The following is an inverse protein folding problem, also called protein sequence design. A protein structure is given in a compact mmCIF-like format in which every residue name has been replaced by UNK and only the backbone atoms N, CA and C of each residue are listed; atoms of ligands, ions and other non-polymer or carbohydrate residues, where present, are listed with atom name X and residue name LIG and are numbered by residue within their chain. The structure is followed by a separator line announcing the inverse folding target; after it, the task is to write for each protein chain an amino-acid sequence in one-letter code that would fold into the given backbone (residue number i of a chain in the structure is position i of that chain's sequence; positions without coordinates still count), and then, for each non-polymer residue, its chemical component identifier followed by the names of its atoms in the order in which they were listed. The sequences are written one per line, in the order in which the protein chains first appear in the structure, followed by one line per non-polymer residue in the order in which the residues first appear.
data_IF_951979834001
#
_entry.id   IF_951979834001
#
_cell.length_a   1.000
_cell.length_b   1.000
_cell.length_c   1.000
_cell.angle_alpha   90.00
_cell.angle_beta   90.00
_cell.angle_gamma   90.00
#
_symmetry.space_group_name_H-M   'P 1'
#
loop_
_entity.id
_entity.type
_entity.pdbx_description
1 polymer ?
#
# COMPACT_ATOMS: atom_id res chain seq x y z
N UNK A 1 -19.08 -21.85 -24.72
CA UNK A 1 -18.52 -20.46 -25.22
C UNK A 1 -18.58 -19.37 -24.40
N UNK A 2 -17.95 -19.56 -22.92
CA UNK A 2 -18.24 -18.24 -21.98
C UNK A 2 -17.09 -17.43 -22.82
N UNK A 3 -17.88 -15.96 -22.78
CA UNK A 3 -16.90 -14.73 -22.96
C UNK A 3 -16.62 -14.29 -21.64
N UNK A 4 -14.98 -14.03 -21.61
CA UNK A 4 -14.34 -13.38 -20.68
C UNK A 4 -14.54 -11.63 -20.78
N UNK A 5 -15.45 -10.99 -20.24
CA UNK A 5 -15.36 -9.97 -20.02
C UNK A 5 -13.88 -9.66 -19.23
N UNK A 6 -13.24 -8.85 -20.19
CA UNK A 6 -12.07 -8.06 -19.57
C UNK A 6 -12.50 -6.87 -19.33
N UNK A 7 -12.51 -6.45 -18.05
CA UNK A 7 -12.42 -4.77 -18.03
C UNK A 7 -11.41 -4.27 -17.41
N UNK A 8 -11.33 -3.47 -18.56
CA UNK A 8 -10.25 -2.78 -18.30
C UNK A 8 -10.25 -1.73 -17.81
N UNK A 9 -9.96 -1.27 -16.30
CA UNK A 9 -10.39 0.07 -15.87
C UNK A 9 -8.92 0.97 -15.34
N UNK A 10 -8.76 1.58 -16.73
CA UNK A 10 -7.64 2.57 -16.83
C UNK A 10 -7.30 2.84 -15.49
N UNK A 11 -6.82 3.49 -14.59
CA UNK A 11 -6.12 3.59 -13.31
C UNK A 11 -5.32 5.07 -13.89
N UNK A 12 -6.32 5.73 -13.95
CA UNK A 12 -5.51 7.17 -14.19
C UNK A 12 -4.50 8.22 -12.73
N UNK A 13 -3.06 7.23 -12.62
CA UNK A 13 -2.48 7.65 -11.55
C UNK A 13 -1.51 8.81 -11.47
N UNK A 14 -1.77 9.60 -11.35
CA UNK A 14 -1.10 11.08 -11.53
C UNK A 14 -0.49 11.38 -10.11
N UNK A 15 1.11 10.82 -10.64
CA UNK A 15 1.85 11.19 -9.12
C UNK A 15 1.98 12.45 -9.40
N UNK A 16 1.50 13.23 -8.19
CA UNK A 16 2.09 14.72 -7.85
C UNK A 16 3.04 14.63 -6.79
N UNK A 17 4.31 15.28 -7.32
CA UNK A 17 5.73 15.59 -6.20
C UNK A 17 5.00 16.84 -5.87
N UNK A 18 3.92 17.27 -4.67
CA UNK A 18 3.75 18.34 -4.25
C UNK A 18 4.51 18.88 -3.22
N UNK A 19 5.07 19.67 -2.89
CA UNK A 19 5.64 20.31 -2.19
C UNK A 19 4.41 21.22 -0.52
N UNK A 20 4.11 20.82 0.06
CA UNK A 20 2.77 20.33 1.05
C UNK A 20 2.73 22.15 1.22
N UNK A 21 1.90 23.07 0.77
CA UNK A 21 1.25 23.94 1.38
C UNK A 21 -0.50 23.42 1.54
N UNK A 22 -1.16 23.81 3.31
CA UNK A 22 -1.85 23.47 3.91
C UNK A 22 -3.23 24.22 2.92
N UNK A 23 -4.05 23.35 2.56
CA UNK A 23 -4.95 23.85 2.37
C UNK A 23 -6.31 23.86 3.80
N UNK A 24 -7.11 24.82 4.47
CA UNK A 24 -7.54 24.54 5.30
C UNK A 24 -8.56 23.70 4.98
N UNK A 25 -8.86 22.88 5.35
CA UNK A 25 -10.13 21.97 5.42
C UNK A 25 -10.08 21.58 6.50
N UNK A 26 -11.40 21.01 6.95
CA UNK A 26 -12.00 20.40 8.51
C UNK A 26 -11.05 18.89 8.41
N UNK A 27 -9.92 18.71 8.81
CA UNK A 27 -9.23 17.24 8.77
C UNK A 27 -9.83 16.70 9.95
N UNK A 28 -10.69 15.38 9.39
CA UNK A 28 -10.71 14.28 10.30
C UNK A 28 -9.78 13.25 10.38
N UNK A 29 -9.10 13.92 10.80
CA UNK A 29 -8.18 12.95 11.82
C UNK A 29 -8.72 11.53 12.33
N UNK A 30 -8.58 10.58 11.59
CA UNK A 30 -8.56 9.29 11.85
C UNK A 30 -7.28 8.74 12.57
N UNK A 31 -7.33 8.18 13.59
CA UNK A 31 -6.14 8.01 14.60
C UNK A 31 -5.19 7.65 13.54
N UNK A 32 -4.22 7.99 13.32
CA UNK A 32 -3.23 7.64 12.55
C UNK A 32 -2.27 6.71 13.45
N UNK A 33 -2.40 6.48 14.89
CA UNK A 33 -1.42 5.66 15.36
C UNK A 33 -1.67 3.88 15.37
N UNK A 34 -3.42 3.90 15.43
CA UNK A 34 -3.01 2.38 14.83
C UNK A 34 -2.87 2.22 13.37
N UNK A 35 -2.82 2.42 12.83
CA UNK A 35 -2.36 2.13 11.16
C UNK A 35 -0.80 2.16 11.57
N UNK A 36 -0.07 2.66 11.99
CA UNK A 36 1.47 2.54 12.50
C UNK A 36 1.68 1.39 13.15
N UNK A 37 0.86 0.96 14.15
CA UNK A 37 0.98 -0.08 14.88
C UNK A 37 0.73 -1.15 14.12
N UNK A 38 -0.20 -0.93 13.25
CA UNK A 38 -0.33 -1.88 12.20
C UNK A 38 0.54 -2.86 11.46
N UNK A 39 1.41 -1.43 10.65
CA UNK A 39 2.45 -1.51 9.59
C UNK A 39 3.81 -1.82 10.79
N UNK A 40 3.95 -1.52 12.05
CA UNK A 40 5.03 -1.99 12.33
C UNK A 40 5.26 -3.63 13.08
N UNK A 41 3.74 -4.06 13.12
CA UNK A 41 3.37 -4.97 13.19
C UNK A 41 3.75 -6.03 12.33
N UNK A 42 3.00 -5.79 11.19
CA UNK A 42 3.33 -6.38 10.34
C UNK A 42 4.91 -6.40 9.44
N UNK A 43 5.61 -5.46 9.34
CA UNK A 43 6.93 -5.43 8.83
C UNK A 43 7.74 -6.34 9.74
N UNK A 44 7.60 -6.54 11.07
CA UNK A 44 8.06 -7.50 11.83
C UNK A 44 7.65 -8.84 11.54
N UNK A 45 6.20 -9.02 11.64
CA UNK A 45 6.04 -10.50 10.99
C UNK A 45 6.38 -10.86 9.67
N UNK A 46 6.82 -10.05 8.44
CA UNK A 46 6.95 -10.55 7.40
C UNK A 46 8.54 -10.30 7.26
N UNK A 47 9.42 -9.92 8.27
CA UNK A 47 11.03 -9.68 8.10
C UNK A 47 11.36 -11.23 7.99
N UNK A 48 12.24 -11.39 6.84
CA UNK A 48 13.08 -12.57 6.64
C UNK A 48 12.17 -13.82 6.03
N UNK A 49 10.71 -13.97 5.47
CA UNK A 49 9.75 -14.56 5.37
C UNK A 49 9.98 -14.78 3.36
N UNK A 50 9.98 -15.86 3.28
CA UNK A 50 9.78 -15.55 1.55
C UNK A 50 8.62 -15.55 1.41
N UNK A 51 8.03 -14.97 -0.33
CA UNK A 51 6.82 -14.51 -0.77
C UNK A 51 5.58 -15.58 -0.24
N UNK A 52 5.82 -16.67 -0.45
CA UNK A 52 5.06 -17.85 0.13
C UNK A 52 4.58 -17.98 1.75
N UNK A 53 5.57 -17.37 2.50
CA UNK A 53 4.97 -17.69 3.81
C UNK A 53 4.22 -16.27 3.98
N UNK A 54 4.60 -15.41 3.48
CA UNK A 54 3.93 -13.88 3.93
C UNK A 54 2.39 -14.51 3.48
N UNK A 55 2.35 -15.28 2.16
CA UNK A 55 0.70 -15.15 1.39
C UNK A 55 0.30 -15.87 2.81
N UNK A 56 0.94 -16.77 3.24
CA UNK A 56 0.29 -18.17 4.31
C UNK A 56 0.19 -16.95 5.47
N UNK A 57 0.85 -16.25 5.90
CA UNK A 57 0.43 -15.37 7.14
C UNK A 57 -0.70 -14.02 6.87
N UNK A 58 -0.87 -13.46 5.43
CA UNK A 58 -2.09 -12.91 5.50
C UNK A 58 -3.35 -13.72 5.48
N UNK A 59 -3.54 -15.08 4.64
CA UNK A 59 -4.33 -15.87 4.94
C UNK A 59 -4.81 -16.20 6.48
N UNK A 60 -3.98 -16.96 7.07
CA UNK A 60 -4.27 -17.56 8.33
C UNK A 60 -3.86 -16.56 9.45
N UNK A 61 -3.53 -15.50 9.50
CA UNK A 61 -3.13 -14.33 11.13
C UNK A 61 -4.24 -13.24 10.82
N UNK A 62 -3.58 -12.55 9.62
CA UNK A 62 -4.37 -11.32 9.14
C UNK A 62 -6.01 -11.71 8.47
N UNK A 63 -6.45 -12.67 8.03
CA UNK A 63 -7.54 -13.08 7.99
C UNK A 63 -7.96 -12.59 6.37
N UNK A 64 -7.36 -12.36 5.71
CA UNK A 64 -7.39 -11.68 4.20
C UNK A 64 -8.03 -13.55 3.28
N UNK A 65 -8.85 -13.26 2.23
CA UNK A 65 -9.28 -14.58 1.78
C UNK A 65 -8.31 -14.99 0.57
N UNK A 66 -7.93 -16.13 0.23
CA UNK A 66 -7.39 -16.63 -0.80
C UNK A 66 -7.62 -15.56 -1.89
N UNK A 67 -8.36 -15.75 -2.41
CA UNK A 67 -8.42 -14.25 -3.59
C UNK A 67 -7.70 -13.00 -3.53
N UNK A 68 -8.22 -12.41 -2.04
CA UNK A 68 -7.15 -11.12 -2.08
C UNK A 68 -5.98 -11.25 -1.75
N UNK A 69 -5.46 -12.64 -1.34
CA UNK A 69 -3.56 -12.71 -1.51
C UNK A 69 -3.32 -12.52 -3.05
N UNK A 70 -3.67 -13.74 -3.63
CA UNK A 70 -3.57 -14.17 -5.07
C UNK A 70 -3.43 -13.12 -6.00
N UNK A 71 -4.57 -11.64 -6.32
CA UNK A 71 -4.83 -10.84 -6.35
C UNK A 71 -3.22 -9.73 -5.76
N UNK A 72 -3.21 -9.49 -4.60
CA UNK A 72 -2.43 -9.01 -3.83
C UNK A 72 -0.59 -9.15 -5.13
N UNK A 73 -0.65 -10.37 -4.84
CA UNK A 73 0.49 -10.84 -5.25
C UNK A 73 0.82 -11.11 -6.88
N UNK A 74 -0.56 -11.11 -7.58
CA UNK A 74 -0.59 -10.88 -9.03
C UNK A 74 -0.20 -9.33 -9.28
N UNK A 75 -0.78 -8.52 -8.56
CA UNK A 75 -0.48 -6.88 -9.33
C UNK A 75 1.43 -6.67 -8.83
N UNK A 76 1.75 -7.08 -7.57
CA UNK A 76 3.19 -7.18 -7.16
C UNK A 76 4.08 -7.71 -8.27
N UNK A 77 3.58 -8.44 -8.75
CA UNK A 77 4.63 -9.50 -9.62
C UNK A 77 4.52 -8.93 -10.89
N UNK A 78 3.88 -8.45 -11.33
CA UNK A 78 3.39 -7.95 -12.73
C UNK A 78 4.08 -6.36 -12.66
N UNK A 79 4.07 -5.70 -11.39
CA UNK A 79 4.85 -4.76 -11.40
C UNK A 79 6.95 -5.47 -10.97
N UNK A 80 6.85 -6.01 -10.52
CA UNK A 80 8.21 -6.10 -10.05
C UNK A 80 9.04 -6.67 -11.33
N UNK A 81 8.20 -7.22 -12.38
CA UNK A 81 8.31 -7.39 -13.76
C UNK A 81 9.11 -5.81 -14.60
N UNK A 82 8.46 -5.00 -14.43
CA UNK A 82 9.02 -3.86 -14.67
C UNK A 82 9.90 -3.28 -14.50
N UNK A 83 11.16 -3.47 -14.38
CA UNK A 83 12.23 -2.92 -13.85
C UNK A 83 12.88 -1.68 -13.53
N UNK A 84 11.90 -0.68 -13.68
CA UNK A 84 12.34 1.20 -13.51
C UNK A 84 11.49 0.68 -11.78
N UNK A 85 12.09 1.69 -11.02
CA UNK A 85 11.48 2.34 -9.80
C UNK A 85 11.10 3.23 -10.39
N UNK A 86 10.12 3.50 -11.05
CA UNK A 86 9.53 4.74 -12.09
C UNK A 86 9.11 6.19 -11.02
N UNK A 87 9.96 6.50 -10.08
CA UNK A 87 9.16 7.62 -8.93
C UNK A 87 9.51 7.75 -7.63
N UNK A 88 10.31 6.77 -7.16
CA UNK A 88 11.79 7.48 -6.71
C UNK A 88 13.15 7.86 -6.97
N UNK A 89 13.76 8.76 -6.28
CA UNK A 89 15.02 9.63 -6.30
C UNK A 89 15.77 8.26 -6.87
N UNK A 90 16.64 9.17 -7.99
CA UNK A 90 17.44 7.75 -8.18
C UNK A 90 18.90 7.55 -7.71
N UNK A 91 19.08 8.77 -6.53
CA UNK A 91 20.50 8.73 -6.35
C UNK A 91 20.03 9.24 -4.33
N UNK A 92 19.15 8.45 -4.06
CA UNK A 92 18.29 9.02 -2.49
C UNK A 92 20.21 9.21 -1.04
N UNK A 93 20.02 10.05 -0.44
CA UNK A 93 20.41 9.88 0.69
C UNK A 93 19.93 8.96 1.78
N UNK A 94 20.34 8.36 2.52
CA UNK A 94 20.26 7.93 3.74
C UNK A 94 19.54 8.73 4.87
N UNK A 95 18.02 8.09 5.34
CA UNK A 95 17.31 9.62 6.35
C UNK A 95 16.65 10.19 4.98
N UNK A 96 16.91 10.53 3.58
CA UNK A 96 15.59 10.95 2.65
C UNK A 96 14.26 10.86 2.77
N UNK A 97 13.50 11.01 2.75
CA UNK A 97 12.02 10.62 2.79
C UNK A 97 10.85 11.21 1.41
N UNK A 98 10.58 10.36 0.88
CA UNK A 98 9.76 10.16 0.11
C UNK A 98 8.21 10.27 0.22
N UNK A 99 7.33 10.93 -0.09
CA UNK A 99 5.85 10.42 0.48
C UNK A 99 4.96 10.27 -1.22
N UNK A 100 4.09 10.17 -1.02
CA UNK A 100 2.94 9.49 -2.31
C UNK A 100 1.25 9.67 -1.96
N UNK A 101 0.82 9.77 -2.40
CA UNK A 101 -0.39 10.21 -2.49
C UNK A 101 -1.34 9.11 -3.21
N UNK A 102 -2.37 8.37 -3.03
CA UNK A 102 -2.78 7.02 -3.63
C UNK A 102 -4.72 7.70 -3.18
N UNK A 103 -5.32 8.13 -4.65
CA UNK A 103 -6.61 8.21 -4.48
C UNK A 103 -6.87 9.96 -5.11
N UNK A 104 -8.02 9.97 -5.13
CA UNK A 104 -9.12 9.48 -4.10
C UNK A 104 -9.19 8.34 -4.70
N UNK A 105 -9.79 7.61 -3.65
CA UNK A 105 -11.14 6.04 -3.69
C UNK A 105 -11.68 5.72 -2.68
N UNK A 106 -13.35 5.69 -3.79
CA UNK A 106 -14.35 5.45 -3.37
C UNK A 106 -14.23 3.94 -2.54
N UNK A 107 -14.70 3.95 -1.13
CA UNK A 107 -14.50 2.57 -0.72
C UNK A 107 -15.64 1.56 -0.72
N UNK A 108 -15.76 0.48 -0.74
CA UNK A 108 -17.49 0.08 -0.84
C UNK A 108 -17.48 -0.03 0.66
N UNK A 109 -19.31 -0.38 0.90
CA UNK A 109 -19.69 -0.79 2.44
C UNK A 109 -19.38 -2.09 2.79
N UNK A 110 -19.05 -3.22 1.93
CA UNK A 110 -18.32 -4.24 2.51
C UNK A 110 -16.74 -4.53 2.31
N UNK A 111 -16.21 -4.97 3.20
CA UNK A 111 -14.80 -5.01 3.71
C UNK A 111 -14.25 -5.71 2.69
N UNK A 112 -14.30 -6.89 2.34
CA UNK A 112 -13.73 -7.43 1.37
C UNK A 112 -13.25 -6.58 0.01
N UNK A 113 -14.96 -6.21 -0.84
CA UNK A 113 -14.74 -5.43 -1.67
C UNK A 113 -14.03 -3.84 -1.09
N UNK A 114 -14.03 -3.56 -0.24
CA UNK A 114 -13.08 -2.30 0.33
C UNK A 114 -11.45 -2.50 -0.24
N UNK A 115 -10.87 -3.86 0.49
CA UNK A 115 -9.57 -4.36 0.61
C UNK A 115 -9.04 -4.31 -0.81
N UNK A 116 -9.91 -5.02 -1.83
CA UNK A 116 -10.20 -5.60 -3.37
C UNK A 116 -9.42 -4.00 -3.80
N UNK A 117 -10.32 -2.97 -3.51
CA UNK A 117 -10.09 -1.52 -4.23
C UNK A 117 -8.67 -0.69 -3.45
N UNK A 118 -8.23 -1.31 -2.22
CA UNK A 118 -7.19 -0.84 -1.69
C UNK A 118 -5.98 -1.59 -2.07
N UNK A 119 -5.90 -2.88 -2.64
CA UNK A 119 -4.91 -3.89 -2.93
C UNK A 119 -4.68 -3.16 -4.07
N UNK A 120 -6.13 -3.18 -5.38
CA UNK A 120 -5.42 -2.52 -6.54
C UNK A 120 -5.01 -1.21 -6.93
N UNK A 121 -5.00 -0.25 -5.60
CA UNK A 121 -5.18 1.15 -6.03
C UNK A 121 -3.17 1.10 -5.12
N UNK A 122 -2.77 0.73 -3.80
CA UNK A 122 -1.66 0.64 -3.37
C UNK A 122 -0.67 -0.49 -3.91
N UNK A 123 -0.93 -1.97 -4.10
CA UNK A 123 -0.15 -2.49 -4.89
C UNK A 123 0.46 -2.28 -6.14
N UNK A 124 -0.21 -1.46 -7.04
CA UNK A 124 0.26 -0.68 -8.03
C UNK A 124 1.62 0.22 -7.61
N UNK A 125 1.87 0.76 -6.06
CA UNK A 125 2.63 1.58 -6.43
C UNK A 125 4.34 0.93 -6.20
N UNK A 126 5.51 1.69 -6.51
CA UNK A 126 6.75 0.85 -6.75
C UNK A 126 7.29 0.82 -5.17
N UNK A 127 7.02 -0.22 -4.61
CA UNK A 127 7.62 -0.48 -3.54
C UNK A 127 8.56 -1.74 -3.43
N UNK A 128 9.84 -1.92 -2.78
CA UNK A 128 10.77 -2.35 -2.67
C UNK A 128 10.85 -3.59 -2.54
N UNK A 129 9.92 -4.27 -2.08
CA UNK A 129 9.50 -5.90 -1.55
C UNK A 129 8.46 -6.07 -1.34
N UNK A 130 7.70 -7.66 -1.83
CA UNK A 130 5.89 -8.15 -1.67
C UNK A 130 6.18 -7.87 0.31
N UNK A 131 6.47 -7.87 1.22
CA UNK A 131 6.72 -8.08 2.14
C UNK A 131 6.05 -6.43 2.87
N UNK A 132 6.66 -5.42 2.03
CA UNK A 132 7.10 -3.96 2.44
C UNK A 132 5.07 -3.88 1.64
N UNK A 133 4.70 -4.42 0.92
CA UNK A 133 3.35 -4.20 0.50
C UNK A 133 2.62 -4.93 1.08
N UNK A 134 3.02 -6.31 1.15
CA UNK A 134 1.77 -6.53 2.28
C UNK A 134 1.59 -6.04 3.47
N UNK A 135 2.88 -5.48 3.93
CA UNK A 135 2.45 -4.60 5.79
C UNK A 135 1.39 -3.24 5.08
N UNK A 136 1.73 -3.07 4.07
CA UNK A 136 1.10 -1.55 3.89
C UNK A 136 -0.32 -2.38 3.69
N UNK A 137 -0.61 -2.83 2.90
CA UNK A 137 -1.88 -3.18 2.58
C UNK A 137 -2.47 -3.88 3.94
N UNK A 138 -1.68 -4.65 4.86
CA UNK A 138 -2.78 -4.92 6.43
C UNK A 138 -2.70 -3.74 6.68
N UNK A 139 -1.95 -3.15 7.49
CA UNK A 139 -2.54 -1.34 7.96
C UNK A 139 -3.64 -0.99 7.62
N UNK A 140 -3.28 -0.73 6.48
CA UNK A 140 -4.79 0.08 5.73
C UNK A 140 -5.96 -1.06 5.87
N UNK A 141 -6.07 -2.33 5.27
CA UNK A 141 -6.99 -2.59 5.47
C UNK A 141 -7.85 -3.10 7.66
N UNK A 142 -6.89 -3.17 8.12
CA UNK A 142 -7.53 -3.00 9.26
C UNK A 142 -7.92 -1.57 9.87
N UNK A 143 -7.93 -0.46 9.32
CA UNK A 143 -8.83 0.89 9.48
C UNK A 143 -9.18 1.64 8.49
N UNK A 144 -10.07 0.37 7.55
CA UNK A 144 -10.61 0.77 6.68
C UNK A 144 -12.26 1.89 6.87
N UNK A 145 -12.26 3.31 6.48
CA UNK A 145 -13.33 3.85 6.57
C UNK A 145 -14.77 3.35 5.17
N UNK A 146 -15.47 2.44 5.91
CA UNK A 146 -16.01 1.61 4.92
C UNK A 146 -16.90 2.86 4.03
N UNK A 147 -17.23 2.54 3.12
CA UNK A 147 -18.34 3.64 2.52
C UNK A 147 -17.89 5.19 1.96
N UNK A 148 -16.27 5.39 2.59
CA UNK A 148 -16.12 6.46 2.20
C UNK A 148 -15.22 6.99 1.35
N UNK A 149 -15.25 8.22 0.96
CA UNK A 149 -14.09 7.98 0.02
C UNK A 149 -12.57 8.49 0.63
N UNK A 150 -11.64 8.23 -0.02
CA UNK A 150 -10.48 8.57 1.00
C UNK A 150 -9.38 8.77 0.34
N UNK A 151 -8.64 9.70 0.36
CA UNK A 151 -7.34 9.53 -0.21
C UNK A 151 -5.57 9.00 0.79
N UNK A 152 -4.95 8.47 0.60
CA UNK A 152 -4.04 7.23 1.24
C UNK A 152 -2.81 7.83 1.00
N UNK A 153 -2.22 8.52 2.05
CA UNK A 153 -0.39 9.28 1.81
C UNK A 153 -0.05 7.94 2.55
N UNK A 154 1.39 7.64 1.24
CA UNK A 154 2.21 6.56 2.60
C UNK A 154 3.95 7.35 2.22
N UNK A 155 4.33 7.85 3.17
CA UNK A 155 5.60 8.07 3.07
C UNK A 155 6.96 6.98 3.45
N UNK A 156 7.61 6.92 2.13
CA UNK A 156 8.94 6.29 2.60
C UNK A 156 10.15 6.60 3.53
N UNK A 157 10.85 6.35 3.89
CA UNK A 157 12.35 6.59 4.21
C UNK A 157 13.54 5.53 3.86
N UNK A 158 14.74 6.39 3.25
CA UNK A 158 15.74 5.85 2.37
C UNK A 158 16.44 5.42 3.69
N UNK A 159 16.81 4.08 4.34
CA UNK A 159 18.19 3.21 4.83
C UNK A 159 17.87 1.96 4.72
N UNK A 160 18.40 1.52 5.51
CA UNK A 160 18.90 -0.07 6.06
C UNK A 160 17.59 -0.57 6.36
N UNK A 161 17.06 -1.32 5.50
CA UNK A 161 15.69 -2.38 5.58
C UNK A 161 16.37 -3.05 6.77
N UNK A 162 15.14 -3.95 7.51
CA UNK A 162 15.78 -5.07 8.50
C UNK A 162 16.14 -5.99 8.11
N UNK A 163 16.30 -6.14 7.05
CA UNK A 163 17.26 -7.08 6.01
C UNK A 163 18.83 -6.32 5.66
N UNK A 164 18.93 -5.20 6.24
CA UNK A 164 20.14 -4.96 6.01
C UNK A 164 20.75 -4.42 5.25
N UNK A 165 19.87 -4.67 4.18
CA UNK A 165 19.92 -4.23 2.82
C UNK A 165 19.41 -2.43 2.80
N UNK A 166 20.33 -2.03 1.93
CA UNK A 166 19.65 -0.02 1.35
C UNK A 166 18.61 -0.10 0.32
N UNK A 167 17.57 0.53 0.94
CA UNK A 167 16.43 0.89 -0.01
C UNK A 167 15.31 1.57 0.84
N UNK A 168 14.19 1.59 0.25
CA UNK A 168 12.86 2.23 0.38
C UNK A 168 12.26 1.61 1.28
N UNK A 169 11.64 2.33 2.79
CA UNK A 169 10.66 1.19 3.92
C UNK A 169 9.88 2.54 4.00
N UNK A 170 8.36 1.78 3.94
CA UNK A 170 7.46 2.36 4.12
C UNK A 170 7.80 3.08 6.02
N UNK A 171 7.63 4.30 6.33
CA UNK A 171 7.05 4.80 7.87
C UNK A 171 6.49 5.44 8.41
N UNK A 172 5.17 5.95 7.51
CA UNK A 172 4.03 6.97 7.89
C UNK A 172 3.02 6.06 6.69
N UNK A 173 1.63 5.82 7.40
CA UNK A 173 0.66 5.88 6.09
C UNK A 173 -0.20 6.70 6.87
N UNK A 174 -1.00 7.61 6.25
CA UNK A 174 -2.42 8.27 6.83
C UNK A 174 -3.55 8.40 6.23
N UNK A 175 -4.52 8.37 6.67
CA UNK A 175 -5.83 8.09 5.62
C UNK A 175 -6.81 9.40 6.20
N UNK A 176 -7.48 9.89 4.87
CA UNK A 176 -8.02 11.31 4.96
C UNK A 176 -9.30 10.88 4.29
N UNK A 177 -10.28 11.45 4.59
CA UNK A 177 -11.52 11.07 3.86
C UNK A 177 -11.82 12.48 3.07
N UNK A 178 -12.59 12.65 1.87
CA UNK A 178 -12.46 13.79 1.52
C UNK A 178 -13.83 13.62 0.63
#
# INVERSE_FOLDING_TARGET
MSALLVLSMSVNSVAYASSVSSPTGIEVSFSNAGIQENLDAAMQDFTGLSDKEICDLLVHKYGFSQSEVDLLYSVYSARASISTYSGFPSNPSIGQTYGWEVGPITLPTEQDAARIAVINAVAALAVPSFGAVAALITAIAANLPLGETVVITINYTYGYTNDGVLGWTPGYIGIRIV
#
